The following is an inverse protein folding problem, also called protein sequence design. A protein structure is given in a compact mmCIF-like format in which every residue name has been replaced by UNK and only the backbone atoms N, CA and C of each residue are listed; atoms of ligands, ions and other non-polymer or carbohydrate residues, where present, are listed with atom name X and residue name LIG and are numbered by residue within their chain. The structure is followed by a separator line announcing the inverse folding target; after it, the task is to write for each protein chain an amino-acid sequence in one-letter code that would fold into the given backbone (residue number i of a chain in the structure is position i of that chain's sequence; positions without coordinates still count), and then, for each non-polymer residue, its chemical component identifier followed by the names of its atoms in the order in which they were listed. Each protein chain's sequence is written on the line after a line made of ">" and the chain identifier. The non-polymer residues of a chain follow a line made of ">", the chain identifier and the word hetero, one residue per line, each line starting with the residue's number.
data_IF_414237332184
#
_entry.id   IF_414237332184
#
_cell.length_a   1.000
_cell.length_b   1.000
_cell.length_c   1.000
_cell.angle_alpha   90.00
_cell.angle_beta   90.00
_cell.angle_gamma   90.00
#
_symmetry.space_group_name_H-M   'P 1'
#
loop_
_entity.id
_entity.type
_entity.pdbx_description
1 polymer ?
#
# COMPACT_ATOMS: atom_id res chain seq x y z
N UNK A 1 7.46 -0.40 4.38
CA UNK A 1 8.43 -0.87 3.79
C UNK A 1 8.78 0.34 2.48
N UNK A 2 9.74 0.06 2.15
CA UNK A 2 10.30 1.14 0.91
C UNK A 2 9.64 1.74 -0.30
N UNK A 3 9.30 2.75 -0.45
CA UNK A 3 8.37 3.64 -1.29
C UNK A 3 8.71 2.81 -2.91
N UNK A 4 7.56 2.07 -3.40
CA UNK A 4 8.12 1.79 -4.90
C UNK A 4 7.72 2.67 -6.02
N UNK A 5 8.72 2.68 -7.41
CA UNK A 5 8.00 3.44 -7.94
C UNK A 5 6.83 3.55 -8.62
N UNK A 6 6.26 2.72 -8.92
CA UNK A 6 4.60 2.88 -9.40
C UNK A 6 3.24 2.39 -7.78
N UNK A 7 3.89 2.51 -6.91
CA UNK A 7 2.92 1.81 -5.71
C UNK A 7 2.05 2.41 -5.66
N UNK A 8 0.61 2.44 -5.82
CA UNK A 8 -0.38 3.14 -5.49
C UNK A 8 -0.50 3.10 -3.82
N UNK A 9 -0.47 2.04 -3.32
CA UNK A 9 -0.19 2.47 -1.28
C UNK A 9 0.44 3.63 -1.44
N UNK A 10 1.39 3.34 -1.38
CA UNK A 10 2.84 4.13 -0.83
C UNK A 10 2.39 5.49 -1.63
N UNK A 11 1.96 6.03 -2.68
CA UNK A 11 1.60 7.37 -2.90
C UNK A 11 0.30 7.56 -2.39
N UNK A 12 -0.45 7.02 -2.13
CA UNK A 12 -1.34 7.28 -0.76
C UNK A 12 -0.99 7.25 0.20
N UNK A 13 -0.65 7.03 1.07
CA UNK A 13 0.40 7.34 2.22
C UNK A 13 1.43 8.59 2.69
N UNK A 14 2.07 8.28 1.13
CA UNK A 14 2.26 9.73 0.65
C UNK A 14 1.43 10.95 0.51
N UNK A 15 0.76 11.23 0.25
CA UNK A 15 -0.40 12.27 0.07
C UNK A 15 -0.90 12.47 1.50
N UNK A 16 -0.99 11.25 2.29
CA UNK A 16 -1.90 11.62 3.56
C UNK A 16 -0.63 12.48 4.57
N UNK A 17 0.77 11.56 4.41
CA UNK A 17 1.67 12.48 5.39
C UNK A 17 1.87 13.50 4.74
N UNK A 18 1.77 14.35 3.60
CA UNK A 18 1.66 15.71 3.33
C UNK A 18 0.44 16.43 3.54
N UNK A 19 -0.47 15.88 3.70
CA UNK A 19 -2.07 16.45 4.45
C UNK A 19 -1.47 16.80 6.35
N UNK A 20 -1.14 15.54 6.51
CA UNK A 20 -0.20 15.60 7.96
C UNK A 20 0.66 17.45 8.24
N UNK A 21 1.61 17.22 7.34
CA UNK A 21 2.51 18.10 7.48
C UNK A 21 2.26 19.75 6.92
N UNK A 22 1.08 19.95 6.44
CA UNK A 22 0.16 21.00 6.08
C UNK A 22 -0.65 21.39 7.28
N UNK A 23 -0.98 20.36 7.92
CA UNK A 23 -1.54 20.82 9.25
C UNK A 23 -0.61 21.08 10.54
N UNK A 24 0.68 21.13 10.45
CA UNK A 24 1.97 21.06 11.76
C UNK A 24 2.24 20.35 11.40
N UNK A 25 1.55 19.00 11.80
CA UNK A 25 2.82 17.63 12.07
C UNK A 25 4.01 17.43 11.66
N UNK A 26 5.05 17.12 12.31
CA UNK A 26 6.44 16.81 12.25
C UNK A 26 6.34 15.22 11.21
N UNK A 27 6.89 14.94 11.06
CA UNK A 27 7.21 13.99 10.03
C UNK A 27 8.27 12.59 9.96
N UNK A 28 8.51 11.81 10.99
CA UNK A 28 9.80 10.99 10.71
C UNK A 28 9.21 9.61 9.64
N UNK A 29 9.84 9.19 8.70
CA UNK A 29 9.89 8.01 8.05
C UNK A 29 10.59 7.04 8.31
N UNK A 30 10.43 6.18 8.88
CA UNK A 30 11.23 4.92 9.29
C UNK A 30 11.15 3.75 8.09
N UNK A 31 12.83 3.75 7.45
CA UNK A 31 12.68 2.97 5.57
C UNK A 31 12.65 1.46 6.77
N UNK A 32 11.19 0.46 6.58
CA UNK A 32 11.95 -0.72 6.76
C UNK A 32 12.31 -1.89 5.67
N UNK A 33 13.65 -1.87 5.45
CA UNK A 33 14.55 -2.64 4.59
C UNK A 33 15.10 -4.30 5.17
N UNK A 34 13.88 -4.68 6.09
CA UNK A 34 14.54 -6.30 6.12
C UNK A 34 14.11 -7.45 5.74
N UNK A 35 14.52 -8.49 5.96
CA UNK A 35 13.88 -9.63 5.63
C UNK A 35 13.89 -9.58 3.95
N UNK A 36 12.72 -10.14 3.27
CA UNK A 36 12.60 -9.86 1.51
C UNK A 36 12.25 -8.62 1.34
N UNK A 37 12.25 -7.66 1.61
CA UNK A 37 12.18 -5.96 1.35
C UNK A 37 13.12 -5.76 0.76
N UNK A 38 13.10 -4.92 -0.36
CA UNK A 38 14.45 -4.55 -0.99
C UNK A 38 15.58 -3.66 -0.36
N UNK A 39 16.82 -4.08 -0.49
CA UNK A 39 17.89 -3.13 0.58
C UNK A 39 17.52 -1.72 -0.47
N UNK A 40 17.73 -0.76 0.33
CA UNK A 40 18.08 0.49 -0.56
C UNK A 40 18.71 1.29 0.98
N UNK A 41 18.78 2.69 0.50
CA UNK A 41 19.75 3.98 1.41
C UNK A 41 18.31 5.12 1.42
N UNK A 42 18.48 5.77 2.66
CA UNK A 42 18.07 7.04 2.64
C UNK A 42 18.26 8.01 1.36
N UNK A 43 19.36 8.00 0.54
CA UNK A 43 19.51 8.49 -0.04
C UNK A 43 18.76 8.07 -1.79
N UNK A 44 19.01 6.93 -1.66
CA UNK A 44 18.29 6.12 -2.93
C UNK A 44 16.80 6.76 -3.00
N UNK A 45 16.33 6.44 -1.80
CA UNK A 45 14.75 6.95 -1.41
C UNK A 45 14.39 8.15 -2.18
N UNK A 46 14.75 8.88 -0.86
CA UNK A 46 14.92 10.24 -1.43
C UNK A 46 15.06 10.95 -3.20
N UNK A 47 15.99 10.44 -3.78
CA UNK A 47 16.25 10.69 -5.07
C UNK A 47 14.77 10.15 -6.13
N UNK A 48 15.06 8.75 -5.76
CA UNK A 48 13.16 8.40 -6.22
C UNK A 48 12.14 9.30 -6.05
N UNK A 49 12.05 9.84 -5.21
CA UNK A 49 11.01 10.46 -4.82
C UNK A 49 10.99 11.53 -5.50
N UNK A 50 12.20 12.56 -5.45
CA UNK A 50 12.73 13.83 -6.01
C UNK A 50 12.37 13.35 -7.59
N UNK A 51 12.14 12.29 -8.14
CA UNK A 51 12.26 12.40 -9.41
C UNK A 51 10.87 11.92 -9.95
N UNK A 52 9.98 11.28 -8.83
CA UNK A 52 8.90 10.32 -9.20
C UNK A 52 7.73 11.78 -8.98
N UNK A 53 7.22 12.33 -10.44
CA UNK A 53 5.78 13.07 -9.64
C UNK A 53 4.65 12.66 -9.67
N UNK A 54 4.73 11.44 -9.22
CA UNK A 54 3.42 10.39 -8.64
C UNK A 54 3.81 10.63 -6.62
N UNK A 55 4.73 11.10 -6.24
CA UNK A 55 5.24 11.51 -4.90
C UNK A 55 4.67 12.62 -4.50
N UNK A 56 4.42 13.31 -3.90
CA UNK A 56 4.79 14.67 -2.88
C UNK A 56 5.80 14.84 -2.47
N UNK A 57 6.49 16.37 -2.24
CA UNK A 57 7.89 16.61 -1.57
C UNK A 57 7.32 16.60 -0.24
N UNK A 58 7.86 15.70 0.45
CA UNK A 58 8.06 16.10 1.76
C UNK A 58 9.24 16.54 2.60
N UNK A 59 8.94 17.75 3.74
CA UNK A 59 9.94 17.66 4.12
C UNK A 59 10.18 16.64 5.71
N UNK A 60 10.09 15.54 5.92
CA UNK A 60 10.16 14.38 6.52
C UNK A 60 11.15 13.92 6.85
N UNK A 61 11.75 13.85 7.79
CA UNK A 61 13.17 13.03 8.11
C UNK A 61 12.86 11.68 7.75
N UNK A 62 13.79 11.51 7.10
CA UNK A 62 14.33 9.64 7.04
C UNK A 62 15.28 9.49 7.57
N UNK A 63 14.88 7.81 7.72
CA UNK A 63 15.76 6.92 8.76
C UNK A 63 15.69 5.82 8.32
N UNK A 64 17.02 4.84 8.32
CA UNK A 64 16.86 3.33 7.78
C UNK A 64 16.33 2.45 9.72
N UNK A 65 15.54 1.96 9.41
CA UNK A 65 14.76 0.53 10.33
C UNK A 65 16.00 0.55 10.86
N UNK A 66 16.31 -0.51 12.19
CA UNK A 66 17.20 -1.53 12.35
C UNK A 66 16.89 -1.80 13.49
N UNK A 67 16.22 -3.53 13.26
CA UNK A 67 16.04 -4.73 14.12
C UNK A 67 16.48 -4.43 15.44
N UNK A 68 17.82 -4.05 15.73
CA UNK A 68 18.23 -4.35 16.60
C UNK A 68 18.28 -3.14 17.92
N UNK A 69 17.59 -1.98 17.07
CA UNK A 69 17.63 -0.61 18.21
C UNK A 69 16.04 -0.48 18.03
N UNK A 70 15.20 -1.00 16.91
CA UNK A 70 14.33 -0.26 16.72
C UNK A 70 13.93 1.01 16.02
N UNK A 71 12.58 1.73 16.93
CA UNK A 71 12.34 3.10 16.47
C UNK A 71 12.50 3.73 17.69
N UNK A 72 14.09 4.71 17.37
CA UNK A 72 14.55 5.85 18.06
C UNK A 72 13.82 6.94 18.09
N UNK A 73 13.77 7.75 19.23
CA UNK A 73 13.57 9.41 19.43
C UNK A 73 11.76 9.00 20.32
N UNK A 74 11.19 10.43 20.18
CA UNK A 74 10.26 10.63 21.04
C UNK A 74 9.01 10.95 19.86
N UNK A 75 8.21 10.21 19.89
CA UNK A 75 7.30 10.55 18.91
C UNK A 75 5.58 10.39 19.87
N UNK A 76 4.64 11.49 19.51
CA UNK A 76 3.58 11.13 19.88
C UNK A 76 2.51 10.51 19.07
N UNK A 77 2.32 9.55 17.98
CA UNK A 77 2.14 8.88 17.52
C UNK A 77 2.87 8.10 16.31
N UNK A 78 3.07 6.39 16.08
CA UNK A 78 3.50 5.76 15.69
C UNK A 78 2.54 5.15 14.30
N UNK A 79 2.51 5.27 13.37
CA UNK A 79 2.05 4.56 12.02
C UNK A 79 2.51 3.35 11.36
N UNK A 80 2.36 1.89 11.19
CA UNK A 80 1.89 0.90 10.44
C UNK A 80 2.05 1.19 9.60
N UNK A 81 2.72 0.79 8.23
CA UNK A 81 2.02 0.76 6.64
C UNK A 81 1.96 -0.57 5.97
N UNK A 82 2.29 -1.42 6.51
CA UNK A 82 2.18 -2.68 6.29
C UNK A 82 2.41 -3.85 7.48
N UNK A 83 2.00 -5.21 7.59
CA UNK A 83 1.95 -6.02 8.48
C UNK A 83 3.48 -6.11 9.04
N UNK A 84 4.26 -6.03 8.32
CA UNK A 84 5.86 -6.81 8.85
C UNK A 84 6.19 -5.25 9.75
N UNK A 85 6.04 -3.52 9.17
CA UNK A 85 5.96 -2.26 9.83
C UNK A 85 5.18 -2.23 10.97
N UNK A 86 3.92 -3.47 11.33
CA UNK A 86 3.57 -3.32 12.21
C UNK A 86 4.04 -3.98 13.46
N UNK A 87 4.42 -4.95 12.99
CA UNK A 87 5.66 -5.43 14.67
C UNK A 87 6.67 -4.56 14.63
N UNK A 88 7.31 -4.03 13.82
CA UNK A 88 8.47 -3.35 14.01
C UNK A 88 7.88 -1.84 15.37
N UNK A 89 6.59 -1.21 14.84
CA UNK A 89 5.97 -0.39 15.85
C UNK A 89 5.64 -0.60 16.93
N UNK A 90 5.14 -2.18 16.89
CA UNK A 90 4.85 -2.29 18.15
C UNK A 90 5.67 -2.52 19.20
N UNK A 91 6.87 -2.54 18.73
CA UNK A 91 8.63 -2.62 19.48
C UNK A 91 8.49 -1.90 20.31
N UNK A 92 7.59 -0.44 19.75
CA UNK A 92 8.50 1.01 20.23
C UNK A 92 7.55 0.99 21.79
N UNK A 93 8.72 1.10 22.75
CA UNK A 93 8.31 1.09 24.55
C UNK A 93 7.30 2.34 24.68
N UNK A 94 7.26 3.26 23.79
CA UNK A 94 6.20 4.41 24.31
C UNK A 94 4.65 4.08 24.78
N UNK A 95 4.55 4.56 25.58
CA UNK A 95 3.00 3.99 25.78
C UNK A 95 2.00 5.58 24.81
N UNK A 96 2.19 5.32 23.20
CA UNK A 96 1.52 6.74 22.45
C UNK A 96 0.24 5.77 21.42
N UNK A 97 -0.58 6.46 21.07
CA UNK A 97 -1.54 5.81 20.17
C UNK A 97 -0.56 5.08 19.01
N UNK A 98 -1.44 3.84 18.52
CA UNK A 98 -0.79 3.20 17.61
C UNK A 98 -1.84 2.97 16.23
N UNK A 99 -1.33 3.77 15.08
CA UNK A 99 -2.16 3.46 13.55
C UNK A 99 -1.96 2.13 12.88
N UNK A 100 -2.43 1.60 12.59
CA UNK A 100 -2.52 0.92 11.10
C UNK A 100 -2.99 1.24 9.48
N UNK A 101 -2.00 1.75 9.27
CA UNK A 101 -2.29 1.81 7.42
C UNK A 101 -2.99 1.00 7.02
N UNK A 102 -4.04 0.48 6.63
CA UNK A 102 -4.15 -1.01 6.33
C UNK A 102 -4.76 -0.62 4.79
N UNK A 103 -4.38 -0.79 3.69
CA UNK A 103 -4.64 -0.51 2.04
C UNK A 103 -5.05 -1.82 1.62
N UNK A 104 -4.82 -3.21 2.12
CA UNK A 104 -5.24 -4.40 1.47
C UNK A 104 -5.66 -5.32 2.39
N UNK A 105 -6.40 -6.31 2.32
CA UNK A 105 -6.05 -7.65 3.84
C UNK A 105 -5.03 -8.54 3.39
N UNK A 106 -3.98 -7.82 3.99
CA UNK A 106 -2.58 -8.62 3.12
C UNK A 106 -2.06 -9.83 3.44
N UNK A 107 -3.22 -10.41 4.50
CA UNK A 107 -2.67 -12.16 4.15
C UNK A 107 -3.00 -12.37 2.82
N UNK A 108 -3.83 -12.15 2.47
CA UNK A 108 -4.36 -12.72 0.68
C UNK A 108 -2.85 -12.29 -0.25
N UNK A 109 -1.88 -11.64 0.19
CA UNK A 109 -0.70 -11.49 -0.36
C UNK A 109 0.11 -12.52 -0.60
N UNK A 110 -0.34 -13.72 0.31
CA UNK A 110 0.80 -14.76 0.72
C UNK A 110 -0.27 -16.00 0.39
N UNK A 111 0.33 -17.40 0.00
CA UNK A 111 -0.27 -18.70 0.30
C UNK A 111 -0.49 -18.73 1.64
N UNK A 112 -1.72 -19.67 1.89
CA UNK A 112 -1.96 -20.65 3.37
C UNK A 112 -0.48 -20.74 3.61
N UNK A 113 -0.26 -20.67 4.45
CA UNK A 113 1.40 -20.52 5.83
C UNK A 113 1.58 -19.91 6.41
N UNK A 114 2.99 -19.53 6.95
CA UNK A 114 3.14 -18.91 7.85
C UNK A 114 2.78 -17.34 7.75
N UNK A 115 3.62 -16.58 6.34
CA UNK A 115 2.94 -15.59 6.33
C UNK A 115 1.99 -15.05 6.45
N UNK A 116 1.29 -15.98 5.69
CA UNK A 116 -0.15 -15.31 5.50
C UNK A 116 -0.93 -15.36 7.34
N UNK A 117 -0.47 -16.66 8.30
CA UNK A 117 -0.58 -16.30 9.57
C UNK A 117 -0.30 -14.90 10.85
N UNK A 118 1.47 -14.88 10.01
CA UNK A 118 2.01 -13.85 10.62
C UNK A 118 1.13 -12.18 10.38
N UNK A 119 1.05 -12.30 8.71
CA UNK A 119 0.15 -10.63 8.47
C UNK A 119 -1.16 -10.89 8.72
N UNK A 120 -1.78 -12.02 9.19
CA UNK A 120 -2.98 -11.88 10.11
C UNK A 120 -2.74 -11.60 11.23
N UNK A 121 -2.04 -11.77 12.12
CA UNK A 121 -2.02 -11.48 13.50
C UNK A 121 -1.55 -10.56 13.66
N UNK A 122 -1.08 -9.37 12.64
CA UNK A 122 -0.98 -8.02 13.16
C UNK A 122 -2.45 -7.13 13.29
N UNK A 123 -2.94 -7.48 12.75
CA UNK A 123 -4.31 -7.09 13.26
C UNK A 123 -4.69 -7.26 14.44
N UNK A 124 -4.50 -7.72 15.20
CA UNK A 124 -4.76 -8.43 16.79
C UNK A 124 -3.67 -7.50 17.71
N UNK A 125 -2.88 -6.64 16.77
CA UNK A 125 -1.53 -6.27 17.69
C UNK A 125 -2.20 -4.94 19.19
N UNK A 126 -3.57 -4.77 18.84
CA UNK A 126 -4.44 -3.27 19.06
C UNK A 126 -3.87 -2.03 18.84
N UNK A 127 -3.90 -2.13 17.52
CA UNK A 127 -3.80 -1.02 16.40
C UNK A 127 -5.05 -0.28 16.28
N UNK A 128 -5.14 1.07 16.82
CA UNK A 128 -6.30 1.36 15.47
C UNK A 128 -6.17 1.77 14.11
N UNK A 129 -6.87 0.89 13.33
CA UNK A 129 -6.98 0.68 11.90
C UNK A 129 -7.31 1.87 10.80
N UNK A 130 -6.66 2.63 9.99
CA UNK A 130 -7.12 3.71 9.26
C UNK A 130 -7.00 2.75 7.70
N UNK A 131 -8.66 2.70 7.28
CA UNK A 131 -8.01 1.40 6.01
C UNK A 131 -9.09 2.46 4.90
N UNK A 132 -8.56 1.73 3.31
CA UNK A 132 -9.71 2.01 2.14
C UNK A 132 -10.89 1.26 2.21
N UNK A 133 -11.69 2.21 1.97
CA UNK A 133 -12.91 1.63 1.85
C UNK A 133 -13.79 0.81 3.26
N UNK A 134 -15.05 0.69 3.83
CA UNK A 134 -16.02 0.31 4.52
C UNK A 134 -15.54 -1.19 4.23
N UNK A 135 -15.79 -2.26 3.32
CA UNK A 135 -15.51 -3.10 3.34
C UNK A 135 -14.36 -3.69 4.11
N UNK A 136 -13.08 -3.09 3.93
CA UNK A 136 -11.93 -3.41 5.05
C UNK A 136 -12.10 -3.11 6.19
N UNK A 137 -12.54 -1.93 6.33
CA UNK A 137 -12.73 -1.73 8.01
C UNK A 137 -14.22 -2.25 8.27
N UNK A 138 -15.09 -2.67 8.20
CA UNK A 138 -16.10 -3.61 8.31
C UNK A 138 -15.38 -5.25 8.90
N UNK A 139 -14.63 -5.73 7.97
CA UNK A 139 -13.77 -6.73 8.10
C UNK A 139 -12.79 -7.30 9.55
N UNK A 140 -11.92 -5.93 9.23
CA UNK A 140 -11.15 -6.13 10.51
C UNK A 140 -11.75 -5.79 12.00
N UNK A 141 -12.87 -4.81 12.25
CA UNK A 141 -13.60 -4.91 12.85
C UNK A 141 -14.24 -6.39 13.49
N UNK A 142 -15.51 -7.15 12.65
CA UNK A 142 -16.06 -8.42 12.89
C UNK A 142 -15.05 -9.19 13.31
N UNK A 143 -14.03 -9.75 12.35
CA UNK A 143 -12.86 -11.19 12.45
C UNK A 143 -11.80 -10.27 13.60
N UNK A 144 -11.31 -9.21 13.74
CA UNK A 144 -10.19 -9.17 14.33
C UNK A 144 -10.46 -8.44 15.81
N UNK A 145 -11.50 -7.66 15.73
CA UNK A 145 -11.91 -6.82 16.89
C UNK A 145 -11.38 -5.55 16.93
N UNK A 146 -10.46 -5.00 16.31
CA UNK A 146 -9.61 -4.38 15.65
C UNK A 146 -10.44 -2.59 15.39
N UNK A 147 -10.54 -1.41 15.83
CA UNK A 147 -11.30 -0.54 16.32
C UNK A 147 -10.30 -0.10 14.76
N UNK A 148 -11.61 0.65 13.91
CA UNK A 148 -11.38 0.72 12.35
C UNK A 148 -12.14 1.95 11.79
N UNK A 149 -11.55 3.29 11.35
CA UNK A 149 -12.57 3.99 10.19
C UNK A 149 -11.76 3.74 9.08
N UNK A 150 -12.30 4.54 8.21
CA UNK A 150 -11.80 4.36 7.01
C UNK A 150 -12.46 5.86 6.47
N UNK A 151 -11.47 5.76 5.12
CA UNK A 151 -11.62 6.85 3.82
C UNK A 151 -12.09 6.01 2.31
N UNK A 152 -12.82 6.70 1.64
CA UNK A 152 -12.96 6.76 0.40
C UNK A 152 -12.04 6.77 -0.55
N UNK A 153 -12.06 5.94 -1.54
CA UNK A 153 -11.18 6.05 -2.95
C UNK A 153 -10.94 7.14 -3.71
N UNK A 154 -9.81 8.14 -3.67
CA UNK A 154 -10.01 9.19 -4.28
C UNK A 154 -9.22 8.64 -5.43
N UNK A 155 -9.84 9.85 -6.76
CA UNK A 155 -8.51 10.03 -8.19
C UNK A 155 -8.40 11.51 -8.25
N UNK A 156 -7.32 12.00 -8.55
CA UNK A 156 -7.17 12.59 -9.17
C UNK A 156 -7.85 13.27 -10.44
N UNK A 157 -8.72 14.04 -10.32
CA UNK A 157 -9.49 14.27 -11.66
C UNK A 157 -9.17 14.73 -12.81
N UNK A 158 -7.88 15.78 -12.35
CA UNK A 158 -7.29 16.50 -13.12
C UNK A 158 -6.49 15.90 -13.83
N UNK A 159 -5.55 14.92 -13.11
CA UNK A 159 -4.87 13.76 -13.86
C UNK A 159 -5.64 12.92 -14.55
N UNK A 160 -6.54 12.06 -14.35
CA UNK A 160 -7.52 11.15 -14.93
C UNK A 160 -8.67 11.85 -15.58
N UNK A 161 -8.22 12.36 -16.62
CA UNK A 161 -9.64 12.81 -17.25
C UNK A 161 -10.28 11.80 -18.74
N UNK A 162 -11.64 11.68 -18.58
CA UNK A 162 -11.90 11.00 -20.00
C UNK A 162 -11.67 11.74 -21.12
N UNK A 163 -10.50 12.14 -22.12
CA UNK A 163 -9.39 12.21 -23.15
C UNK A 163 -10.51 11.41 -24.74
N UNK A 164 -11.42 10.55 -24.96
CA UNK A 164 -11.92 10.15 -26.10
C UNK A 164 -13.45 9.64 -25.17
N UNK A 165 -14.47 10.21 -26.53
CA UNK A 165 -15.72 10.10 -26.35
C UNK A 165 -16.46 8.90 -27.49
N UNK A 166 -15.17 8.21 -28.47
CA UNK A 166 -15.22 7.14 -29.55
C UNK A 166 -15.85 6.13 -29.12
N UNK A 167 -16.59 4.98 -29.82
CA UNK A 167 -16.83 3.99 -29.30
C UNK A 167 -15.41 3.17 -29.47
N UNK A 168 -15.34 2.34 -28.43
CA UNK A 168 -13.91 1.43 -28.24
C UNK A 168 -14.25 0.11 -28.78
N UNK A 169 -13.21 -0.24 -29.06
CA UNK A 169 -13.62 -1.81 -30.37
C UNK A 169 -11.90 -2.26 -29.33
N UNK A 170 -11.44 -2.11 -28.12
CA UNK A 170 -10.59 -2.44 -27.90
C UNK A 170 -10.42 -2.97 -26.22
N UNK A 171 -9.96 -3.98 -25.78
CA UNK A 171 -9.72 -4.42 -23.82
C UNK A 171 -8.57 -4.00 -23.67
N UNK A 172 -8.63 -3.34 -22.24
CA UNK A 172 -7.03 -3.65 -21.69
C UNK A 172 -6.93 -4.35 -20.69
N UNK A 173 -6.21 -5.49 -20.99
CA UNK A 173 -6.35 -6.11 -19.45
C UNK A 173 -4.65 -5.88 -18.84
N UNK A 174 -5.15 -5.54 -17.27
CA UNK A 174 -3.85 -5.47 -16.57
C UNK A 174 -3.22 -6.62 -15.85
N UNK A 175 -2.05 -7.23 -16.75
CA UNK A 175 -2.03 -8.34 -15.91
C UNK A 175 -0.47 -8.34 -15.08
N UNK A 176 -0.92 -9.47 -14.15
CA UNK A 176 -0.04 -8.88 -13.15
C UNK A 176 0.58 -10.80 -12.51
N UNK A 177 1.61 -11.15 -13.08
CA UNK A 177 1.84 -12.78 -13.15
C UNK A 177 2.42 -12.81 -12.08
N UNK A 178 3.19 -11.84 -11.53
CA UNK A 178 3.62 -12.45 -10.16
C UNK A 178 3.28 -11.98 -8.56
N UNK A 179 1.65 -11.66 -9.00
CA UNK A 179 0.23 -11.24 -7.74
C UNK A 179 -1.09 -12.62 -8.15
N UNK A 180 -0.83 -13.85 -7.51
CA UNK A 180 -1.99 -15.06 -7.90
C UNK A 180 -2.78 -14.57 -7.81
N UNK A 181 -3.21 -13.46 -6.71
CA UNK A 181 -4.55 -13.38 -6.33
C UNK A 181 -4.86 -12.31 -7.56
N UNK A 182 -4.46 -11.74 -8.21
CA UNK A 182 -5.02 -11.54 -9.79
C UNK A 182 -5.67 -11.61 -10.99
N UNK A 183 -5.89 -13.15 -10.47
CA UNK A 183 -5.79 -14.35 -11.61
C UNK A 183 -5.45 -13.89 -12.85
N UNK A 184 -4.10 -13.62 -13.43
CA UNK A 184 -3.46 -13.55 -14.55
C UNK A 184 -3.87 -14.43 -15.86
N UNK A 185 -3.91 -15.99 -15.16
CA UNK A 185 -4.05 -16.90 -15.89
C UNK A 185 -5.47 -17.01 -16.15
N UNK A 186 -6.47 -16.92 -15.38
CA UNK A 186 -8.05 -16.75 -15.74
C UNK A 186 -8.24 -16.08 -16.49
N UNK A 187 -7.78 -14.32 -16.37
CA UNK A 187 -7.83 -13.53 -17.41
C UNK A 187 -7.13 -13.83 -18.68
N UNK A 188 -6.27 -14.71 -19.01
CA UNK A 188 -5.79 -14.89 -20.61
C UNK A 188 -6.72 -16.09 -20.83
N UNK A 189 -7.05 -16.80 -20.27
CA UNK A 189 -8.28 -17.46 -20.62
C UNK A 189 -9.86 -17.34 -21.13
N UNK A 190 -10.13 -16.04 -20.42
CA UNK A 190 -11.24 -15.38 -20.92
C UNK A 190 -10.48 -14.50 -22.32
N UNK A 191 -9.49 -13.98 -22.02
CA UNK A 191 -9.10 -12.95 -23.45
C UNK A 191 -9.12 -13.81 -24.42
N UNK A 192 -8.68 -15.21 -24.60
CA UNK A 192 -8.51 -16.32 -26.00
C UNK A 192 -10.05 -16.65 -26.05
N UNK A 193 -10.96 -16.85 -24.69
CA UNK A 193 -12.43 -16.90 -25.52
C UNK A 193 -12.67 -15.72 -26.11
N UNK A 194 -12.42 -14.61 -25.82
CA UNK A 194 -12.99 -13.00 -26.05
C UNK A 194 -12.41 -13.03 -27.93
N UNK A 195 -11.33 -13.35 -28.14
CA UNK A 195 -10.32 -13.15 -29.21
C UNK A 195 -11.55 -14.61 -30.48
N UNK A 196 -11.43 -15.53 -29.85
CA UNK A 196 -12.48 -16.59 -30.84
C UNK A 196 -13.48 -16.41 -31.28
N UNK A 197 -14.26 -15.63 -30.30
CA UNK A 197 -16.13 -15.31 -30.74
C UNK A 197 -15.70 -13.79 -31.22
N UNK A 198 -14.93 -13.12 -31.10
CA UNK A 198 -14.97 -11.58 -30.97
C UNK A 198 -13.45 -11.53 -31.96
N UNK A 199 -13.32 -11.69 -33.05
CA UNK A 199 -11.47 -11.48 -33.79
C UNK A 199 -11.48 -9.73 -34.04
N UNK A 200 -12.68 -8.88 -33.84
CA UNK A 200 -12.71 -7.54 -34.20
C UNK A 200 -12.18 -7.15 -32.88
N UNK A 201 -12.35 -7.01 -32.05
CA UNK A 201 -11.52 -6.64 -30.59
C UNK A 201 -10.46 -6.61 -30.48
N UNK A 202 -9.72 -5.86 -30.44
CA UNK A 202 -7.74 -5.65 -29.72
C UNK A 202 -7.96 -5.67 -28.45
N UNK A 203 -7.16 -6.76 -28.13
CA UNK A 203 -6.60 -6.78 -26.92
C UNK A 203 -5.54 -6.24 -26.82
N UNK A 204 -5.21 -5.63 -25.59
CA UNK A 204 -4.22 -4.67 -25.19
C UNK A 204 -3.27 -5.33 -23.54
N UNK A 205 -2.37 -5.70 -23.26
CA UNK A 205 -1.74 -6.62 -22.05
C UNK A 205 -0.99 -5.35 -21.94
N UNK A 206 -1.10 -5.42 -20.81
CA UNK A 206 0.23 -4.64 -20.06
C UNK A 206 -0.06 -4.61 -18.25
N UNK A 207 1.22 -4.69 -17.73
CA UNK A 207 1.44 -5.47 -16.38
C UNK A 207 2.88 -4.73 -15.81
#
# INVERSE_FOLDING_TARGET
>A
SPPGRSSGGHQNAYLFMEFLEQAGYEITIFLYSAGTYPKVSVEGVKHMLSTNSGYPKLNAEYRMYDPETGITGDFDVVVATDWATAYAAWRYERNVPRIYWVLDFEPYFFPAGPDYVVAENSYRLGYHGITIGPWLAAKLKRDYGMPTDFYEYAVDAARYTRTNDAKRNEILFYARPTTPRRGTEFGLLVLEEVHRSRPDITINIAG
#
